data_IF_473116940178
#
_entry.id   IF_473116940178
#
_cell.length_a   1.000
_cell.length_b   1.000
_cell.length_c   1.000
_cell.angle_alpha   90.00
_cell.angle_beta   90.00
_cell.angle_gamma   90.00
#
_symmetry.space_group_name_H-M   'P 1'
#
loop_
_entity.id
_entity.type
_entity.pdbx_description
1 polymer ?
#
# COMPACT_ATOMS: atom_id res chain seq x y z
N UNK A 1 8.93 -12.62 -16.96
CA UNK A 1 8.66 -12.38 -15.46
C UNK A 1 8.70 -13.56 -14.64
N UNK A 2 9.56 -13.31 -13.36
CA UNK A 2 9.44 -14.30 -12.18
C UNK A 2 9.45 -13.63 -11.59
N UNK A 3 8.68 -14.93 -10.10
CA UNK A 3 8.04 -13.94 -8.88
C UNK A 3 8.98 -14.90 -8.13
N UNK A 4 9.40 -14.30 -6.51
CA UNK A 4 10.07 -15.21 -5.65
C UNK A 4 9.21 -14.69 -4.76
N UNK A 5 8.51 -15.69 -4.10
CA UNK A 5 7.23 -16.40 -2.84
C UNK A 5 8.35 -15.85 -1.62
N UNK A 6 7.57 -15.09 -0.57
CA UNK A 6 8.25 -15.15 0.24
C UNK A 6 6.98 -14.96 1.78
N UNK A 7 7.17 -14.94 2.76
CA UNK A 7 6.20 -15.62 3.53
C UNK A 7 5.30 -13.75 4.50
N UNK A 8 5.63 -13.00 3.97
CA UNK A 8 4.95 -11.45 4.07
C UNK A 8 5.43 -10.47 3.42
N UNK A 9 4.64 -8.84 3.27
CA UNK A 9 5.16 -8.20 2.29
C UNK A 9 6.61 -7.54 2.50
N UNK A 10 6.31 -7.01 3.88
CA UNK A 10 7.68 -6.23 4.42
C UNK A 10 8.89 -7.45 3.94
N UNK A 11 9.24 -8.37 4.05
CA UNK A 11 10.15 -9.22 3.45
C UNK A 11 10.59 -9.56 2.21
N UNK A 12 9.64 -9.51 1.30
CA UNK A 12 9.27 -8.93 -0.10
C UNK A 12 9.89 -7.81 -0.41
N UNK A 13 9.57 -6.54 0.33
CA UNK A 13 10.23 -5.53 0.25
C UNK A 13 11.69 -5.47 0.50
N UNK A 14 12.20 -6.03 1.46
CA UNK A 14 13.64 -6.52 1.83
C UNK A 14 14.10 -6.85 0.65
N UNK A 15 13.06 -7.89 -0.64
CA UNK A 15 14.14 -8.54 -1.43
C UNK A 15 14.07 -7.83 -2.50
N UNK A 16 13.15 -6.86 -2.91
CA UNK A 16 12.99 -5.95 -3.83
C UNK A 16 14.04 -5.21 -3.56
N UNK A 17 14.41 -4.01 -2.54
CA UNK A 17 15.72 -3.81 -2.08
C UNK A 17 17.04 -4.30 -2.47
N UNK A 18 17.07 -5.52 -1.88
CA UNK A 18 18.10 -6.54 -2.25
C UNK A 18 18.32 -6.30 -4.01
N UNK A 19 17.42 -6.92 -4.76
CA UNK A 19 17.44 -7.01 -6.09
C UNK A 19 18.08 -5.56 -6.40
N UNK A 20 17.28 -4.22 -6.35
CA UNK A 20 17.58 -2.92 -6.87
C UNK A 20 18.92 -2.73 -6.91
N UNK A 21 19.67 -2.90 -5.62
CA UNK A 21 21.11 -2.75 -5.19
C UNK A 21 22.22 -3.52 -6.29
N UNK A 22 21.07 -4.93 -6.78
CA UNK A 22 22.09 -6.40 -6.92
C UNK A 22 21.60 -5.79 -8.30
N UNK A 23 21.42 -5.13 -9.44
CA UNK A 23 21.00 -4.75 -10.35
C UNK A 23 21.90 -3.61 -11.05
N UNK A 24 21.71 -2.83 -10.41
CA UNK A 24 22.50 -1.82 -10.66
C UNK A 24 23.56 -1.24 -9.92
N UNK A 25 24.22 -2.42 -9.03
CA UNK A 25 25.02 -2.23 -8.92
C UNK A 25 25.67 -0.53 -7.64
N UNK A 26 24.59 0.25 -6.91
CA UNK A 26 24.10 1.13 -6.72
C UNK A 26 23.61 0.74 -5.22
N UNK A 27 24.05 1.68 -4.28
CA UNK A 27 23.32 1.80 -2.61
C UNK A 27 21.98 1.93 -2.41
N UNK A 28 22.15 3.57 -3.22
CA UNK A 28 21.15 4.54 -2.33
C UNK A 28 19.14 4.15 -3.18
N UNK A 29 19.03 4.13 -1.87
CA UNK A 29 17.17 3.79 -2.42
C UNK A 29 16.66 5.19 -2.04
N UNK A 30 15.56 5.24 -3.01
CA UNK A 30 14.43 6.78 -2.56
C UNK A 30 13.08 6.03 -1.84
N UNK A 31 12.86 6.22 -1.01
CA UNK A 31 11.05 6.13 -0.47
C UNK A 31 10.03 7.62 -0.54
N UNK A 32 9.07 7.17 0.11
CA UNK A 32 8.17 8.78 -0.09
C UNK A 32 8.25 9.10 1.40
N UNK A 33 7.90 10.39 1.99
CA UNK A 33 7.40 11.11 2.98
C UNK A 33 6.26 10.54 3.63
N UNK A 34 6.55 10.34 4.78
CA UNK A 34 5.26 9.44 5.43
C UNK A 34 4.36 7.95 4.78
N UNK A 35 5.77 7.35 3.71
CA UNK A 35 5.60 5.86 3.73
C UNK A 35 5.53 4.41 4.65
N UNK A 36 4.94 3.64 4.53
CA UNK A 36 4.88 2.31 5.18
C UNK A 36 5.18 1.28 4.32
N UNK A 37 6.04 0.54 4.47
CA UNK A 37 6.51 -0.78 4.22
C UNK A 37 6.75 -2.17 4.52
N UNK A 38 6.84 -1.79 5.95
CA UNK A 38 6.82 -2.97 6.78
C UNK A 38 7.61 -2.50 8.48
N UNK A 39 8.28 -3.51 8.98
CA UNK A 39 8.82 -3.14 9.67
C UNK A 39 10.08 -4.49 10.11
N UNK A 40 10.65 -5.06 9.12
CA UNK A 40 11.94 -5.62 8.86
C UNK A 40 12.97 -4.32 8.59
N UNK A 41 14.18 -4.57 9.09
CA UNK A 41 15.34 -3.88 8.66
C UNK A 41 15.43 -3.07 7.90
N UNK A 42 15.00 -3.50 7.00
CA UNK A 42 15.23 -3.27 5.85
C UNK A 42 13.99 -1.96 4.74
N UNK A 43 12.90 -2.97 5.12
CA UNK A 43 11.26 -2.35 5.08
C UNK A 43 11.52 -0.80 6.24
N UNK A 44 11.36 -1.33 7.01
CA UNK A 44 11.54 0.02 8.52
C UNK A 44 12.74 1.24 8.08
N UNK A 45 13.62 1.21 7.40
CA UNK A 45 14.20 2.04 7.02
C UNK A 45 13.73 3.12 6.00
N UNK A 46 12.96 2.88 5.43
CA UNK A 46 12.48 3.30 4.04
C UNK A 46 11.77 4.21 4.86
N UNK A 47 11.07 4.07 5.85
CA UNK A 47 10.46 4.91 6.58
C UNK A 47 10.69 6.37 6.92
N UNK A 48 10.14 7.43 6.99
CA UNK A 48 10.62 9.04 7.69
C UNK A 48 9.58 9.75 8.41
N UNK A 49 9.59 8.45 9.33
CA UNK A 49 9.01 8.76 10.54
C UNK A 49 10.03 8.96 11.54
N UNK A 50 10.24 10.03 12.29
CA UNK A 50 11.50 9.57 13.63
C UNK A 50 10.93 9.04 14.87
N UNK A 51 9.70 8.86 15.33
CA UNK A 51 9.14 8.30 16.71
C UNK A 51 9.12 6.96 16.49
N UNK A 52 8.73 6.23 14.87
CA UNK A 52 8.84 4.78 14.82
C UNK A 52 10.54 4.37 14.06
N UNK A 53 11.67 4.86 14.07
CA UNK A 53 12.57 4.63 13.54
C UNK A 53 13.41 4.56 14.48
N UNK A 54 13.94 5.69 15.31
CA UNK A 54 14.67 6.02 16.32
C UNK A 54 15.17 4.80 17.22
N UNK A 55 13.91 4.33 17.88
CA UNK A 55 13.76 3.59 18.74
C UNK A 55 15.21 2.09 18.24
N UNK A 56 14.75 1.91 16.95
CA UNK A 56 15.59 0.56 16.63
C UNK A 56 16.69 0.70 15.64
N UNK A 57 17.88 2.45 15.99
CA UNK A 57 19.00 2.51 14.87
C UNK A 57 20.30 1.94 15.73
N UNK A 58 20.89 1.34 14.57
CA UNK A 58 20.90 1.68 13.36
C UNK A 58 20.49 0.96 12.35
N UNK A 59 19.42 1.25 11.29
CA UNK A 59 18.97 0.51 9.96
C UNK A 59 19.32 0.35 9.01
N UNK A 60 18.73 0.09 7.91
CA UNK A 60 20.02 0.04 6.78
C UNK A 60 20.27 1.65 6.30
N UNK A 61 21.42 2.34 5.68
CA UNK A 61 21.87 3.19 5.35
C UNK A 61 21.38 3.28 3.88
N UNK A 62 22.57 5.13 3.53
CA UNK A 62 21.86 5.19 2.09
C UNK A 62 20.24 5.00 1.82
N UNK A 63 19.56 5.78 2.40
CA UNK A 63 18.00 6.20 2.19
C UNK A 63 17.99 7.61 2.01
N UNK A 64 16.92 8.32 0.93
CA UNK A 64 16.68 9.45 1.26
C UNK A 64 15.38 9.36 0.27
N UNK A 65 14.34 11.07 0.74
CA UNK A 65 13.28 10.79 0.74
C UNK A 65 12.59 11.69 -0.31
N UNK A 66 11.34 11.66 -1.05
CA UNK A 66 10.65 12.27 -1.69
C UNK A 66 9.29 12.65 -1.31
N UNK A 67 8.75 14.16 -1.45
CA UNK A 67 7.25 14.34 -1.20
C UNK A 67 6.34 13.41 -2.36
N UNK A 68 5.50 13.20 -1.59
CA UNK A 68 4.50 11.85 -2.78
C UNK A 68 3.66 13.16 -3.81
N UNK A 69 3.75 13.17 -4.83
CA UNK A 69 2.97 14.15 -5.95
C UNK A 69 3.72 15.70 -6.30
N UNK A 70 5.02 15.41 -5.39
CA UNK A 70 6.49 16.61 -5.47
C UNK A 70 6.35 16.14 -7.17
N UNK A 71 6.76 17.00 -8.27
CA UNK A 71 7.39 17.03 -9.42
C UNK A 71 8.97 17.60 -9.22
N UNK A 72 8.64 18.64 -8.16
CA UNK A 72 10.08 19.13 -8.34
C UNK A 72 11.13 18.25 -7.56
N UNK A 73 10.61 17.22 -6.72
CA UNK A 73 11.26 16.28 -5.88
C UNK A 73 12.25 15.24 -6.61
N UNK A 74 11.46 14.94 -8.44
CA UNK A 74 12.14 14.16 -9.15
C UNK A 74 13.69 14.23 -9.47
N UNK A 75 14.14 15.45 -9.10
CA UNK A 75 15.44 16.09 -9.77
C UNK A 75 16.26 15.34 -8.50
N UNK A 76 15.76 14.45 -7.36
CA UNK A 76 16.71 14.17 -6.51
C UNK A 76 16.76 12.80 -6.75
N UNK A 77 16.06 12.01 -7.81
CA UNK A 77 16.23 10.76 -8.09
C UNK A 77 17.51 10.70 -9.11
N UNK A 78 18.75 10.95 -8.99
CA UNK A 78 19.77 10.76 -9.43
C UNK A 78 20.73 9.46 -10.18
N UNK A 79 21.79 9.84 -10.97
CA UNK A 79 22.17 7.91 -11.36
C UNK A 79 23.07 7.57 -10.31
N UNK A 80 22.83 7.96 -8.55
CA UNK A 80 23.58 7.18 -7.46
C UNK A 80 22.64 5.96 -7.05
N UNK A 81 21.10 6.73 -8.01
CA UNK A 81 19.96 5.72 -7.09
C UNK A 81 19.75 4.68 -7.56
N UNK A 82 19.98 3.15 -7.30
CA UNK A 82 19.44 1.67 -7.04
C UNK A 82 17.98 1.47 -7.25
N UNK A 83 17.58 2.44 -7.07
CA UNK A 83 15.32 2.26 -6.81
C UNK A 83 14.82 3.36 -5.97
N UNK A 84 13.77 3.44 -6.42
CA UNK A 84 12.80 4.39 -6.01
C UNK A 84 11.31 3.30 -5.42
N UNK A 85 11.34 3.01 -4.48
CA UNK A 85 10.65 2.56 -3.41
C UNK A 85 8.82 3.41 -3.25
N UNK A 86 7.69 2.86 -3.69
CA UNK A 86 6.21 3.80 -3.77
C UNK A 86 5.34 2.91 -3.40
N UNK A 87 4.46 3.11 -2.48
CA UNK A 87 3.27 2.57 -2.75
C UNK A 87 2.50 3.22 -3.35
N UNK A 88 2.10 2.50 -4.61
CA UNK A 88 0.89 3.13 -5.48
C UNK A 88 0.36 4.37 -5.36
N UNK A 89 -0.36 3.61 -3.74
CA UNK A 89 -1.50 4.98 -3.02
C UNK A 89 -0.86 4.54 -1.77
N UNK A 90 -0.56 5.47 -1.54
CA UNK A 90 -0.06 6.00 -0.16
C UNK A 90 -0.89 5.85 0.88
N UNK A 91 -0.80 4.39 1.59
CA UNK A 91 -1.64 4.25 2.83
C UNK A 91 -2.05 4.61 3.94
N UNK A 92 -0.61 4.71 4.95
CA UNK A 92 -0.65 5.34 5.77
C UNK A 92 -0.70 7.04 5.80
N UNK A 93 -0.44 7.94 4.71
CA UNK A 93 -0.45 9.16 4.97
C UNK A 93 -1.71 10.02 4.17
N UNK A 94 -3.27 8.90 4.67
CA UNK A 94 -4.64 9.02 4.00
C UNK A 94 -4.97 8.70 2.96
N UNK A 95 -4.59 7.58 2.16
CA UNK A 95 -5.02 7.27 1.01
C UNK A 95 -4.79 7.79 -0.15
N UNK A 96 -3.64 8.59 -0.37
CA UNK A 96 -3.09 9.93 -1.52
C UNK A 96 -2.69 9.14 -2.60
N UNK A 97 -3.66 9.44 -3.88
CA UNK A 97 -4.02 8.72 -4.92
C UNK A 97 -2.69 9.54 -6.11
N UNK A 98 -1.46 8.91 -6.47
CA UNK A 98 -0.81 10.15 -7.88
C UNK A 98 -1.53 10.71 -8.75
N UNK A 99 -1.34 12.09 -8.50
CA UNK A 99 -1.82 12.98 -9.67
C UNK A 99 -1.12 13.75 -10.62
N UNK A 100 -2.00 14.25 -11.70
CA UNK A 100 -1.28 14.82 -12.44
C UNK A 100 -0.62 14.01 -13.18
N UNK A 101 -0.21 12.62 -13.23
CA UNK A 101 0.43 11.87 -14.25
C UNK A 101 1.98 11.37 -13.16
N UNK A 102 1.87 12.40 -12.02
CA UNK A 102 2.91 11.95 -11.50
C UNK A 102 3.71 11.13 -10.83
N UNK A 103 3.06 9.42 -11.22
CA UNK A 103 3.96 8.39 -10.74
C UNK A 103 4.18 7.92 -12.27
N UNK A 104 4.28 8.43 -13.59
CA UNK A 104 4.73 8.16 -14.52
C UNK A 104 5.74 9.07 -14.94
N UNK A 105 5.56 10.53 -14.52
CA UNK A 105 6.89 11.06 -14.27
C UNK A 105 8.41 10.38 -13.56
N UNK A 106 7.95 10.15 -12.22
CA UNK A 106 8.75 8.97 -11.53
C UNK A 106 9.09 7.94 -12.40
N UNK A 107 8.45 7.17 -13.10
CA UNK A 107 8.93 5.79 -14.03
C UNK A 107 9.83 6.60 -15.22
N UNK A 108 9.28 7.52 -15.59
CA UNK A 108 10.51 8.38 -16.72
C UNK A 108 11.67 8.29 -15.92
N UNK A 109 11.89 9.28 -15.00
CA UNK A 109 12.97 9.80 -14.57
C UNK A 109 13.94 8.28 -13.96
N UNK A 110 13.16 7.64 -13.19
CA UNK A 110 13.81 5.88 -13.21
C UNK A 110 14.50 5.66 -14.58
N UNK A 111 13.91 5.97 -15.31
CA UNK A 111 14.36 5.16 -16.78
C UNK A 111 15.52 6.21 -17.13
N UNK A 112 15.33 7.47 -17.41
CA UNK A 112 16.64 7.98 -17.21
C UNK A 112 17.71 8.11 -16.61
N UNK A 113 17.74 7.70 -15.69
CA UNK A 113 18.69 7.03 -14.70
C UNK A 113 19.35 6.29 -14.33
N UNK A 114 18.53 5.45 -15.25
CA UNK A 114 18.50 3.28 -15.01
C UNK A 114 18.53 3.20 -13.43
N UNK A 115 17.71 4.10 -12.74
CA UNK A 115 17.00 3.49 -11.53
C UNK A 115 15.87 2.22 -11.49
N UNK A 116 15.81 1.31 -10.63
CA UNK A 116 14.38 0.89 -10.74
C UNK A 116 13.43 1.30 -10.19
N UNK A 117 11.80 1.46 -10.57
CA UNK A 117 10.83 1.69 -10.26
C UNK A 117 10.30 0.36 -9.55
N UNK A 118 10.09 0.25 -8.32
CA UNK A 118 9.27 -0.86 -7.25
C UNK A 118 8.27 0.08 -6.55
N UNK A 119 7.17 -0.86 -6.95
CA UNK A 119 6.08 -0.31 -6.76
C UNK A 119 5.13 -1.30 -5.52
N UNK A 120 5.00 -1.14 -4.35
CA UNK A 120 4.46 -1.75 -3.25
C UNK A 120 2.76 -1.79 -3.33
N UNK A 121 2.25 -3.00 -3.86
CA UNK A 121 1.07 -3.33 -4.13
C UNK A 121 0.38 -4.18 -3.00
N UNK A 122 0.97 -4.19 -1.84
CA UNK A 122 1.06 -5.44 -0.82
C UNK A 122 -0.27 -4.52 -0.24
N UNK A 123 -1.04 -2.86 -0.13
CA UNK A 123 -2.35 -2.88 -0.04
C UNK A 123 -2.87 -2.62 -1.19
N UNK A 124 -2.56 -2.06 -1.80
CA UNK A 124 -3.44 -1.61 -3.49
C UNK A 124 -3.67 -2.34 -4.19
N UNK A 125 -3.25 -3.62 -4.39
CA UNK A 125 -3.20 -4.85 -4.84
C UNK A 125 -4.54 -5.93 -4.67
N UNK A 126 -4.78 -6.71 -5.66
CA UNK A 126 -5.69 -7.97 -5.48
C UNK A 126 -7.05 -7.36 -5.69
N UNK A 127 -7.33 -6.36 -6.67
CA UNK A 127 -8.47 -5.77 -6.88
C UNK A 127 -9.16 -4.94 -5.40
N UNK A 128 -8.28 -4.03 -4.70
CA UNK A 128 -8.68 -3.49 -3.60
C UNK A 128 -8.68 -1.98 -4.46
N UNK A 129 -8.30 -1.66 -5.75
CA UNK A 129 -8.87 -0.45 -6.27
C UNK A 129 -9.46 -0.37 -7.39
N UNK A 130 -10.20 -1.36 -7.57
CA UNK A 130 -10.86 -1.63 -9.02
C UNK A 130 -9.94 -2.14 -10.43
N UNK A 131 -8.74 -2.38 -9.74
CA UNK A 131 -7.75 -3.11 -11.05
C UNK A 131 -7.30 -4.23 -10.36
N UNK A 132 -6.47 -5.58 -10.60
CA UNK A 132 -5.88 -6.04 -10.11
C UNK A 132 -4.75 -5.81 -9.58
N UNK A 133 -4.17 -4.82 -10.17
CA UNK A 133 -2.64 -4.50 -9.58
C UNK A 133 -3.30 -2.78 -9.43
N UNK A 134 -3.00 -1.85 -8.36
CA UNK A 134 -3.32 -0.51 -8.35
C UNK A 134 -2.88 -0.08 -9.23
N UNK A 135 -1.57 0.09 -10.21
CA UNK A 135 -0.98 0.89 -10.91
C UNK A 135 -1.58 0.54 -12.49
N UNK A 136 -2.31 -0.04 -12.40
CA UNK A 136 -2.92 -0.35 -14.16
C UNK A 136 -3.82 0.76 -13.60
N UNK A 137 -4.39 1.66 -12.55
CA UNK A 137 -5.37 2.95 -12.91
C UNK A 137 -4.21 3.64 -13.37
N UNK A 138 -2.99 3.87 -13.26
CA UNK A 138 -2.53 4.99 -13.94
C UNK A 138 -1.45 4.65 -15.34
N UNK A 139 -1.34 3.96 -15.44
CA UNK A 139 -1.30 3.13 -16.62
C UNK A 139 0.64 3.50 -16.75
N UNK A 140 1.15 3.19 -15.48
CA UNK A 140 2.51 2.60 -15.38
C UNK A 140 2.72 1.43 -15.07
N UNK A 141 3.85 0.95 -15.50
CA UNK A 141 4.36 -0.53 -15.51
C UNK A 141 5.72 -0.76 -14.78
N UNK A 142 6.18 -0.72 -12.93
CA UNK A 142 7.21 -0.88 -12.45
C UNK A 142 8.13 -1.99 -13.23
N UNK A 143 9.44 -1.79 -12.97
CA UNK A 143 10.09 -2.52 -12.82
C UNK A 143 10.48 -3.69 -11.87
N UNK A 144 9.96 -3.33 -10.47
CA UNK A 144 9.41 -4.20 -9.61
C UNK A 144 7.90 -4.08 -8.87
N UNK A 145 6.85 -5.39 -8.55
CA UNK A 145 6.16 -5.17 -8.17
C UNK A 145 6.31 -6.35 -7.08
N UNK A 146 5.61 -5.76 -5.63
CA UNK A 146 6.35 -6.02 -4.49
C UNK A 146 4.49 -6.29 -4.00
N UNK A 147 4.33 -7.71 -3.62
CA UNK A 147 2.51 -8.00 -3.56
C UNK A 147 2.93 -8.53 -1.98
N UNK A 148 1.62 -8.82 -1.22
CA UNK A 148 1.16 -9.11 0.20
C UNK A 148 -0.09 -9.73 0.82
N UNK A 149 -0.29 -9.31 2.15
CA UNK A 149 -1.92 -9.48 2.61
C UNK A 149 -2.87 -9.88 1.65
N UNK A 150 -4.14 -9.27 1.05
CA UNK A 150 -5.05 -9.86 -0.22
C UNK A 150 -4.50 -10.92 -0.78
N UNK A 151 -3.05 -11.15 -1.27
CA UNK A 151 -2.72 -12.44 -2.14
C UNK A 151 -3.28 -13.79 -1.60
N UNK A 152 -2.83 -13.87 -0.18
CA UNK A 152 -2.65 -14.61 0.84
C UNK A 152 -4.55 -15.20 0.79
N UNK A 153 -5.06 -14.26 0.91
CA UNK A 153 -7.30 -14.83 1.00
C UNK A 153 -7.04 -15.36 2.72
N UNK A 154 -5.89 -14.72 3.47
CA UNK A 154 -6.12 -15.27 4.80
C UNK A 154 -4.76 -15.80 5.12
N UNK A 155 -4.23 -16.24 4.24
CA UNK A 155 -2.90 -17.08 4.60
C UNK A 155 -1.78 -16.14 4.44
N UNK A 156 -0.34 -16.50 5.03
CA UNK A 156 0.75 -15.28 5.52
C UNK A 156 1.68 -15.83 4.24
N UNK A 157 1.91 -14.52 3.55
CA UNK A 157 2.44 -14.67 2.07
C UNK A 157 2.94 -13.29 2.06
N UNK A 158 3.72 -12.82 0.78
CA UNK A 158 4.96 -11.98 0.43
C UNK A 158 5.18 -12.26 -1.23
N UNK A 159 5.56 -11.72 -2.25
CA UNK A 159 5.71 -11.69 -3.07
C UNK A 159 6.69 -10.98 -3.70
N UNK A 160 7.85 -10.98 -4.31
CA UNK A 160 7.89 -9.71 -5.65
C UNK A 160 8.44 -10.17 -7.03
N UNK A 161 7.85 -9.54 -7.85
CA UNK A 161 8.28 -9.68 -9.02
C UNK A 161 9.19 -9.08 -9.86
N UNK A 162 10.34 -9.45 -10.81
CA UNK A 162 10.50 -8.49 -11.96
C UNK A 162 10.81 -9.19 -12.95
N UNK A 163 11.87 -8.88 -14.26
CA UNK A 163 12.20 -9.25 -15.51
C UNK A 163 12.81 -10.76 -15.32
N UNK A 164 12.65 -11.78 -15.53
CA UNK A 164 13.86 -12.90 -15.80
C UNK A 164 15.28 -12.50 -15.58
N UNK A 165 15.70 -11.87 -16.43
CA UNK A 165 16.63 -11.30 -16.28
C UNK A 165 17.24 -10.06 -14.84
N UNK A 166 16.62 -9.64 -14.43
CA UNK A 166 17.03 -9.44 -13.33
C UNK A 166 17.02 -10.27 -11.97
N UNK A 167 15.71 -10.96 -12.03
CA UNK A 167 15.94 -12.35 -10.75
C UNK A 167 16.79 -13.42 -11.05
N UNK A 168 17.51 -13.63 -11.64
CA UNK A 168 18.41 -14.50 -11.95
C UNK A 168 19.45 -13.80 -11.18
N UNK A 169 19.66 -12.52 -11.22
CA UNK A 169 20.80 -12.46 -10.45
C UNK A 169 21.02 -12.32 -8.77
N UNK A 170 19.48 -13.01 -8.14
CA UNK A 170 19.49 -12.93 -6.50
C UNK A 170 20.18 -14.60 -6.80
N UNK A 171 20.11 -15.48 -7.79
CA UNK A 171 20.43 -17.09 -7.64
C UNK A 171 21.82 -17.10 -7.69
N UNK A 172 22.67 -16.29 -8.57
CA UNK A 172 23.72 -16.42 -8.73
C UNK A 172 24.82 -15.58 -8.34
N UNK A 173 26.36 -15.91 -8.01
CA UNK A 173 27.29 -14.99 -7.51
C UNK A 173 26.77 -13.67 -6.42
N UNK A 174 26.63 -14.61 -5.12
CA UNK A 174 26.25 -16.14 -4.37
C UNK A 174 25.55 -16.55 -4.99
N UNK A 175 26.10 -17.90 -5.34
CA UNK A 175 24.79 -18.81 -5.08
C UNK A 175 24.06 -19.29 -4.49
N UNK A 176 22.62 -19.37 -4.45
CA UNK A 176 21.20 -19.36 -3.69
C UNK A 176 21.69 -17.81 -2.83
N UNK A 177 22.00 -16.60 -3.69
CA UNK A 177 21.83 -15.29 -2.71
C UNK A 177 20.79 -14.88 -1.96
N UNK A 178 19.55 -15.01 -2.26
CA UNK A 178 18.64 -14.57 -1.60
C UNK A 178 17.52 -16.34 -1.41
N UNK A 179 17.02 -16.51 -0.24
CA UNK A 179 16.81 -17.65 0.27
C UNK A 179 15.95 -17.11 1.46
N UNK A 180 14.70 -18.34 1.37
CA UNK A 180 13.84 -18.16 2.78
C UNK A 180 13.47 -19.93 2.89
N UNK A 181 13.05 -20.12 4.09
CA UNK A 181 12.64 -21.66 4.04
C UNK A 181 11.23 -21.94 4.11
N UNK A 182 10.24 -21.03 3.77
CA UNK A 182 8.88 -21.30 4.08
C UNK A 182 8.28 -20.67 2.61
N UNK A 183 8.95 -19.49 2.29
CA UNK A 183 8.24 -19.21 1.08
C UNK A 183 8.22 -19.99 0.01
N UNK A 184 7.29 -19.72 -0.70
CA UNK A 184 6.57 -20.92 -1.80
C UNK A 184 5.98 -22.39 -0.87
N UNK A 185 5.28 -21.92 0.55
CA UNK A 185 4.77 -23.19 1.00
C UNK A 185 3.66 -23.68 0.02
N UNK A 186 3.47 -24.68 -0.35
CA UNK A 186 2.43 -25.70 -0.87
C UNK A 186 1.01 -24.80 -0.72
N UNK A 187 0.70 -25.28 0.74
CA UNK A 187 -0.21 -24.61 1.17
C UNK A 187 -1.28 -23.27 1.04
N UNK A 188 0.00 -22.54 1.17
CA UNK A 188 0.08 -21.09 0.89
C UNK A 188 0.01 -20.34 -0.44
N UNK A 189 0.73 -21.08 -1.47
CA UNK A 189 1.05 -21.15 -2.92
C UNK A 189 -0.15 -21.91 -3.37
N UNK A 190 -1.25 -22.62 -2.72
CA UNK A 190 -1.99 -23.33 -3.33
C UNK A 190 -3.47 -21.99 -2.91
N UNK A 191 -3.46 -20.86 -1.75
CA UNK A 191 -4.24 -19.88 -0.95
C UNK A 191 -4.42 -19.18 -1.78
N UNK A 192 -3.06 -18.77 -2.45
CA UNK A 192 -2.96 -17.62 -2.96
C UNK A 192 -3.43 -17.51 -4.50
N UNK A 193 -3.12 -18.95 -5.43
CA UNK A 193 -3.53 -19.52 -6.35
C UNK A 193 -5.09 -19.31 -6.14
N UNK A 194 -5.86 -20.10 -5.73
CA UNK A 194 -7.80 -19.95 -4.96
C UNK A 194 -7.94 -18.09 -5.04
N UNK A 195 -7.14 -17.79 -4.30
CA UNK A 195 -7.43 -16.24 -4.05
C UNK A 195 -7.47 -15.50 -5.63
N UNK A 196 -6.25 -15.43 -6.37
CA UNK A 196 -6.18 -14.74 -7.62
C UNK A 196 -6.91 -15.49 -8.32
N UNK A 197 -7.29 -16.67 -8.67
CA UNK A 197 -8.38 -17.07 -9.48
C UNK A 197 -9.65 -16.50 -9.07
N UNK A 198 -9.74 -16.68 -8.12
CA UNK A 198 -11.67 -15.72 -7.55
C UNK A 198 -11.72 -14.30 -7.87
N UNK A 199 -10.49 -13.29 -7.67
CA UNK A 199 -11.02 -12.10 -7.90
C UNK A 199 -10.36 -12.16 -9.26
N UNK A 200 -10.03 -12.54 -10.13
CA UNK A 200 -10.16 -12.84 -11.58
C UNK A 200 -11.23 -13.39 -12.59
N UNK A 201 -11.66 -14.16 -12.15
CA UNK A 201 -12.62 -14.72 -12.65
C UNK A 201 -14.01 -14.81 -12.52
N UNK A 202 -14.01 -13.91 -11.36
CA UNK A 202 -15.40 -13.37 -10.33
C UNK A 202 -15.80 -11.95 -11.28
N UNK A 203 -16.54 -11.18 -10.35
CA UNK A 203 -17.13 -10.02 -10.39
C UNK A 203 -16.62 -8.91 -9.39
N UNK A 204 -15.47 -9.57 -8.95
CA UNK A 204 -15.04 -8.85 -7.70
C UNK A 204 -14.58 -7.76 -7.45
N UNK A 205 -13.77 -7.36 -8.84
CA UNK A 205 -12.82 -5.87 -9.42
C UNK A 205 -13.81 -5.23 -10.06
N UNK A 206 -14.69 -5.37 -10.91
CA UNK A 206 -15.89 -4.21 -10.74
C UNK A 206 -16.90 -4.06 -10.07
N UNK A 207 -17.13 -5.04 -9.13
CA UNK A 207 -18.17 -4.42 -7.70
C UNK A 207 -17.20 -3.62 -6.63
N UNK A 208 -16.04 -3.78 -6.73
CA UNK A 208 -15.30 -2.63 -6.03
C UNK A 208 -15.25 -1.09 -6.39
N UNK A 209 -15.66 -0.65 -7.69
CA UNK A 209 -15.87 0.43 -8.37
C UNK A 209 -17.57 1.27 -7.81
N UNK A 210 -18.37 -0.31 -7.85
CA UNK A 210 -19.99 0.27 -7.92
C UNK A 210 -19.98 0.33 -6.05
N UNK A 211 -19.34 -0.44 -5.33
CA UNK A 211 -18.70 -0.34 -3.89
C UNK A 211 -18.19 0.78 -3.52
N UNK A 212 -17.67 1.41 -4.03
CA UNK A 212 -17.05 2.70 -3.71
C UNK A 212 -17.40 3.91 -4.00
N UNK A 213 -18.41 3.63 -5.19
CA UNK A 213 -19.78 4.86 -5.23
C UNK A 213 -20.67 4.62 -4.63
N UNK A 214 -21.39 3.79 -3.86
CA UNK A 214 -22.31 3.33 -2.29
C UNK A 214 -21.61 4.19 -1.33
N UNK A 215 -20.35 3.73 -1.36
CA UNK A 215 -19.82 4.14 0.04
C UNK A 215 -20.06 5.98 0.19
N UNK A 216 -19.05 6.81 -1.38
CA UNK A 216 -19.44 8.40 -1.45
C UNK A 216 -20.83 8.92 -1.25
N UNK A 217 -21.33 7.82 -2.12
CA UNK A 217 -22.96 8.52 -1.88
C UNK A 217 -23.73 8.52 -0.27
N UNK A 218 -23.13 7.65 0.54
CA UNK A 218 -23.73 7.53 1.65
C UNK A 218 -23.06 8.65 2.57
N UNK A 219 -21.45 8.39 2.41
CA UNK A 219 -20.73 9.07 3.45
C UNK A 219 -21.22 10.75 3.59
N UNK A 220 -22.06 11.09 3.98
CA UNK A 220 -22.47 13.16 3.76
C UNK A 220 -22.96 13.02 5.14
N UNK A 221 -21.73 14.14 5.65
CA UNK A 221 -22.13 14.21 6.80
C UNK A 221 -21.27 15.96 7.29
N UNK A 222 -21.83 16.59 8.47
CA UNK A 222 -21.15 17.83 8.73
C UNK A 222 -19.21 17.68 9.58
N UNK A 223 -19.32 16.50 9.78
CA UNK A 223 -18.12 16.17 10.20
C UNK A 223 -17.30 15.22 9.28
N UNK A 224 -17.75 15.10 8.61
CA UNK A 224 -16.85 14.02 7.54
C UNK A 224 -16.35 15.72 6.07
N UNK A 225 -14.89 16.13 6.00
CA UNK A 225 -14.73 17.00 5.32
C UNK A 225 -13.93 16.52 4.02
N UNK A 226 -13.95 15.27 3.68
CA UNK A 226 -13.24 14.47 2.32
C UNK A 226 -13.67 13.42 2.46
N UNK A 227 -13.97 12.29 1.21
CA UNK A 227 -13.85 10.78 1.24
C UNK A 227 -12.71 11.13 0.50
N UNK A 228 -11.46 9.88 0.67
CA UNK A 228 -10.43 9.97 -0.10
C UNK A 228 -10.55 8.52 -0.38
N UNK A 229 -9.13 8.10 -1.54
CA UNK A 229 -8.65 7.05 -1.71
C UNK A 229 -9.53 6.50 -2.94
N UNK A 230 -9.33 4.88 -3.81
CA UNK A 230 -9.89 4.41 -4.46
C UNK A 230 -10.67 3.23 -4.07
N UNK A 231 -11.29 2.47 -4.97
CA UNK A 231 -12.17 1.33 -4.54
C UNK A 231 -12.52 1.23 -3.01
N UNK A 232 -12.07 0.00 -2.88
CA UNK A 232 -12.71 -0.27 -1.00
C UNK A 232 -11.19 0.08 -0.10
N UNK A 233 -10.39 0.95 -0.80
CA UNK A 233 -9.17 1.67 0.08
C UNK A 233 -9.58 3.11 0.21
N UNK A 234 -10.44 3.29 1.59
CA UNK A 234 -11.12 4.22 1.74
C UNK A 234 -10.76 5.07 2.75
N UNK A 235 -10.76 6.59 2.65
CA UNK A 235 -10.31 7.21 4.15
C UNK A 235 -11.56 8.45 4.31
N UNK A 236 -12.31 8.41 5.40
CA UNK A 236 -13.12 9.68 6.16
C UNK A 236 -12.34 10.41 6.69
N UNK A 237 -11.63 11.60 5.98
CA UNK A 237 -11.63 12.81 6.90
C UNK A 237 -12.26 13.50 7.95
N UNK A 238 -11.91 13.88 9.00
CA UNK A 238 -12.88 14.55 9.94
C UNK A 238 -12.15 16.35 10.04
N UNK A 239 -12.60 16.97 10.77
CA UNK A 239 -12.03 18.17 11.13
C UNK A 239 -10.73 18.07 12.20
N UNK A 240 -10.83 16.96 13.14
CA UNK A 240 -9.69 16.70 13.99
C UNK A 240 -9.42 15.65 14.49
N UNK A 241 -8.28 15.17 15.07
CA UNK A 241 -8.06 13.76 15.66
C UNK A 241 -9.20 13.52 16.66
N UNK A 242 -9.53 14.78 17.46
CA UNK A 242 -10.13 13.92 18.53
C UNK A 242 -11.38 13.59 18.08
N UNK A 243 -12.07 14.06 17.10
CA UNK A 243 -13.04 13.49 16.76
C UNK A 243 -13.04 12.16 15.94
N UNK A 244 -12.33 12.08 15.40
CA UNK A 244 -12.07 10.66 14.33
C UNK A 244 -11.33 9.45 15.10
N UNK A 245 -10.90 10.34 16.43
CA UNK A 245 -10.66 9.09 17.64
C UNK A 245 -12.39 8.59 18.42
N UNK A 246 -12.92 9.74 18.89
CA UNK A 246 -14.11 9.41 19.25
C UNK A 246 -14.94 8.95 18.38
N UNK A 247 -15.11 8.57 17.13
CA UNK A 247 -16.18 8.19 15.76
C UNK A 247 -15.70 6.71 16.01
N UNK A 248 -14.46 6.41 16.08
CA UNK A 248 -13.84 5.16 15.84
C UNK A 248 -14.08 3.93 17.19
N UNK A 249 -13.94 4.65 18.23
CA UNK A 249 -14.42 4.23 19.69
C UNK A 249 -15.34 3.98 19.83
N UNK A 250 -16.27 4.91 19.55
CA UNK A 250 -18.12 4.81 19.21
C UNK A 250 -18.63 4.10 18.29
N UNK A 251 -17.79 3.59 17.26
CA UNK A 251 -18.38 3.17 16.31
C UNK A 251 -18.46 1.10 16.77
N UNK A 252 -17.10 1.16 17.74
CA UNK A 252 -17.19 -0.37 17.79
C UNK A 252 -18.26 -0.22 19.16
N UNK A 253 -18.69 0.09 19.77
CA UNK A 253 -19.67 0.01 20.97
C UNK A 253 -21.03 -0.13 20.30
N UNK A 254 -21.18 0.27 18.97
CA UNK A 254 -22.44 0.39 18.19
C UNK A 254 -22.28 -1.04 17.06
N UNK A 255 -20.92 -1.66 17.45
CA UNK A 255 -20.69 -2.93 16.12
C UNK A 255 -20.20 -2.85 14.99
N UNK A 256 -19.67 -1.57 14.96
CA UNK A 256 -18.69 -1.27 13.57
C UNK A 256 -17.34 -1.48 14.06
N UNK A 257 -16.40 -2.36 13.69
CA UNK A 257 -15.01 -2.15 14.06
C UNK A 257 -14.48 -1.04 12.76
N UNK A 258 -13.95 0.19 13.02
CA UNK A 258 -12.76 0.78 12.38
C UNK A 258 -11.54 1.30 12.88
N UNK A 259 -10.74 1.86 12.07
CA UNK A 259 -9.46 2.21 12.47
C UNK A 259 -9.04 2.85 11.46
N UNK A 260 -7.63 3.83 12.69
CA UNK A 260 -7.26 4.64 12.18
C UNK A 260 -6.30 4.80 11.18
N UNK A 261 -5.23 5.30 10.54
CA UNK A 261 -4.31 5.62 9.71
C UNK A 261 -2.84 6.14 10.62
N UNK A 262 -1.82 6.05 10.19
CA UNK A 262 -0.56 5.45 10.77
C UNK A 262 0.07 7.31 10.98
N UNK A 263 -0.21 8.10 9.88
CA UNK A 263 0.53 9.00 9.07
C UNK A 263 -0.95 10.56 8.98
N UNK A 264 -2.13 10.35 9.57
CA UNK A 264 -3.35 10.92 9.29
C UNK A 264 -3.96 10.88 9.77
N UNK A 265 -4.17 11.19 11.15
CA UNK A 265 -4.52 11.56 12.31
C UNK A 265 -6.03 11.51 11.99
N UNK A 266 -6.73 12.24 11.49
CA UNK A 266 -7.92 13.07 10.44
C UNK A 266 -8.52 12.08 9.85
N UNK A 267 -8.20 10.80 9.95
CA UNK A 267 -8.77 9.70 8.97
C UNK A 267 -9.43 8.83 9.16
N UNK A 268 -10.84 8.28 9.48
CA UNK A 268 -11.07 7.24 8.93
C UNK A 268 -11.08 6.15 8.35
N UNK A 269 -10.56 5.20 8.62
CA UNK A 269 -10.22 4.29 7.57
C UNK A 269 -11.20 3.00 7.37
N UNK A 270 -11.33 2.96 5.73
CA UNK A 270 -12.71 2.61 5.36
C UNK A 270 -12.23 1.36 4.61
N UNK A 271 -11.74 0.15 4.73
CA UNK A 271 -11.22 -1.10 4.30
C UNK A 271 -11.80 -2.58 4.31
N UNK A 272 -13.17 -2.49 3.80
CA UNK A 272 -13.77 -3.77 4.30
C UNK A 272 -13.22 -4.48 3.25
N UNK A 273 -13.53 -6.16 3.27
CA UNK A 273 -13.13 -7.22 2.42
C UNK A 273 -14.20 -6.96 0.72
N UNK A 274 -13.62 -7.56 0.33
CA UNK A 274 -13.85 -7.29 -1.47
C UNK A 274 -15.51 -8.01 -1.38
N UNK A 275 -15.67 -8.76 -0.50
CA UNK A 275 -16.97 -9.92 -0.64
C UNK A 275 -18.35 -9.05 0.18
N UNK A 276 -17.60 -7.88 0.99
CA UNK A 276 -18.68 -6.84 1.11
C UNK A 276 -19.76 -6.38 0.86
N UNK A 277 -20.96 -6.97 0.90
CA UNK A 277 -22.75 -7.16 0.21
C UNK A 277 -22.74 -5.15 0.40
N UNK A 278 -23.65 -4.67 -0.32
CA UNK A 278 -24.18 -3.51 -0.06
C UNK A 278 -25.31 -3.35 0.82
N UNK A 279 -25.59 -4.52 1.71
CA UNK A 279 -26.80 -3.75 2.67
C UNK A 279 -25.81 -4.15 3.55
N UNK A 280 -24.26 -4.50 3.77
CA UNK A 280 -23.71 -3.88 5.13
C UNK A 280 -23.06 -3.13 4.74
N UNK A 281 -22.40 -2.06 4.12
CA UNK A 281 -22.13 -1.04 3.13
C UNK A 281 -23.08 -0.26 3.96
N UNK A 282 -24.15 -0.31 3.10
CA UNK A 282 -25.29 0.88 4.21
C UNK A 282 -25.62 0.49 5.57
N UNK A 283 -25.55 -0.84 6.49
CA UNK A 283 -25.53 -0.43 8.13
C UNK A 283 -24.07 -0.14 8.72
N UNK A 284 -23.16 -0.27 7.59
CA UNK A 284 -21.89 0.53 8.81
C UNK A 284 -21.88 1.96 8.32
N UNK A 285 -22.08 2.12 7.12
CA UNK A 285 -22.63 3.56 7.05
C UNK A 285 -23.43 4.58 7.78
N UNK A 286 -25.03 3.50 8.40
CA UNK A 286 -25.38 3.97 8.88
C UNK A 286 -25.18 4.45 10.44
N UNK A 287 -24.40 3.36 11.14
CA UNK A 287 -23.80 3.40 11.92
C UNK A 287 -22.63 4.20 12.20
N UNK A 288 -21.67 4.66 11.77
CA UNK A 288 -20.87 5.60 11.63
C UNK A 288 -21.59 7.17 10.95
N UNK A 289 -23.02 7.33 10.78
CA UNK A 289 -23.16 8.34 10.58
C UNK A 289 -24.07 8.93 12.05
N UNK A 290 -24.56 7.71 12.82
CA UNK A 290 -25.29 7.93 14.00
C UNK A 290 -24.34 8.48 14.75
N UNK A 291 -23.13 7.72 14.40
CA UNK A 291 -22.24 8.01 15.85
C UNK A 291 -21.33 9.13 15.43
N UNK A 292 -21.20 10.05 14.13
CA UNK A 292 -21.37 11.63 13.70
C UNK A 292 -21.76 12.16 14.55
N UNK A 293 -23.45 11.64 14.08
CA UNK A 293 -24.83 12.63 15.26
C UNK A 293 -24.55 13.04 16.38
N UNK A 294 -24.37 12.28 17.10
CA UNK A 294 -23.87 12.42 18.47
C UNK A 294 -22.77 13.16 18.64
N UNK A 295 -21.50 13.01 18.12
CA UNK A 295 -20.64 13.59 17.91
C UNK A 295 -21.19 14.88 17.98
N UNK A 296 -21.36 15.63 17.20
CA UNK A 296 -21.70 16.73 16.52
C UNK A 296 -23.13 17.66 17.59
N UNK A 297 -23.47 16.80 18.30
CA UNK A 297 -24.22 17.05 19.06
C UNK A 297 -23.62 18.24 20.20
N UNK A 298 -22.75 16.93 20.48
CA UNK A 298 -22.15 17.14 22.01
C UNK A 298 -21.14 19.14 21.68
N UNK A 299 -20.91 19.08 20.36
CA UNK A 299 -20.19 19.82 20.42
C UNK A 299 -21.08 21.43 19.87
N UNK A 300 -21.93 21.37 19.44
CA UNK A 300 -22.92 22.42 19.24
C UNK A 300 -23.67 22.47 20.55
#
# INVERSE_FOLDING_TARGET
EQTYLVNSGTEAIDGAMKLARRVTGRSKIISANQAYHGNTFGALSLMNYEERVAPFRPVVGDISHINFNSFEDLEKITEDVAGVVLETIQGGAGFIQPENGWLTAVKKRCEAVGALLILDEIQPGFGRTGAFFGFENYNVVPDVVVMGKGMGGGMPIGAFTASTAHMRLLSDNPKMGHITTFGGHPVIAAAALATSKTILEGDLIQQTLEKENLFRSLLKHQLITEVRGKGLMLAALTPSAEITNEAILMAQDEGLILFWLLFETKAIRITPPLTISEDEIVKGCEILLKVLDKIATKLS
#
